data_IF_387421812491
#
_entry.id   IF_387421812491
#
_cell.length_a   1.000
_cell.length_b   1.000
_cell.length_c   1.000
_cell.angle_alpha   90.00
_cell.angle_beta   90.00
_cell.angle_gamma   90.00
#
_symmetry.space_group_name_H-M   'P 1'
#
loop_
_entity.id
_entity.type
_entity.pdbx_description
1 polymer ?
#
# COMPACT_ATOMS: atom_id res chain seq x y z
N UNK A 1 -32.79 -13.88 3.53
CA UNK A 1 -31.94 -12.70 2.61
C UNK A 1 -30.88 -12.22 3.84
N UNK A 2 -30.25 -12.76 3.89
CA UNK A 2 -28.85 -11.88 4.59
C UNK A 2 -27.76 -11.86 3.60
N UNK A 3 -27.85 -10.56 3.69
CA UNK A 3 -26.35 -9.93 2.38
C UNK A 3 -25.07 -9.62 3.56
N UNK A 4 -24.27 -10.46 3.54
CA UNK A 4 -22.91 -10.49 4.18
C UNK A 4 -21.71 -9.25 3.65
N UNK A 5 -21.72 -8.05 4.04
CA UNK A 5 -21.22 -7.51 3.69
C UNK A 5 -20.22 -6.60 4.93
N UNK A 6 -18.82 -6.51 5.18
CA UNK A 6 -17.89 -5.81 5.73
C UNK A 6 -18.65 -5.78 7.59
N UNK A 7 -18.26 -6.61 8.63
CA UNK A 7 -18.46 -6.16 10.05
C UNK A 7 -17.44 -5.35 10.91
N UNK A 8 -16.75 -4.30 10.44
CA UNK A 8 -15.85 -3.87 10.60
C UNK A 8 -16.58 -2.32 10.57
N UNK A 9 -16.43 -1.62 11.73
CA UNK A 9 -16.45 0.10 12.05
C UNK A 9 -15.42 1.11 11.85
N UNK A 10 -16.05 2.10 11.24
CA UNK A 10 -14.90 2.99 10.82
C UNK A 10 -13.27 2.74 11.20
N UNK A 11 -14.01 3.00 12.51
CA UNK A 11 -12.74 3.54 13.77
C UNK A 11 -11.62 2.66 13.75
N UNK A 12 -12.52 1.56 13.74
CA UNK A 12 -11.16 -0.05 13.68
C UNK A 12 -10.32 -0.03 12.60
N UNK A 13 -11.85 0.17 11.17
CA UNK A 13 -10.78 0.06 9.81
C UNK A 13 -9.34 1.08 9.53
N UNK A 14 -10.31 2.84 9.98
CA UNK A 14 -9.15 3.13 10.22
C UNK A 14 -7.80 3.05 11.37
N UNK A 15 -7.63 2.65 12.21
CA UNK A 15 -6.60 2.16 13.24
C UNK A 15 -5.89 1.25 12.68
N UNK A 16 -6.50 -0.01 12.09
CA UNK A 16 -5.90 -0.61 11.46
C UNK A 16 -5.15 -0.24 10.39
N UNK A 17 -5.34 0.46 9.30
CA UNK A 17 -5.28 1.42 8.19
C UNK A 17 -3.88 2.28 8.89
N UNK A 18 -4.01 2.58 10.01
CA UNK A 18 -2.50 3.63 10.68
C UNK A 18 -1.47 2.89 10.91
N UNK A 19 -2.34 1.57 11.84
CA UNK A 19 -1.25 0.88 12.43
C UNK A 19 -0.42 -0.03 10.99
N UNK A 20 -0.81 -0.50 10.21
CA UNK A 20 -0.16 -1.26 9.04
C UNK A 20 0.81 -0.21 8.22
N UNK A 21 0.16 1.21 8.19
CA UNK A 21 1.37 2.15 7.50
C UNK A 21 2.68 2.38 8.66
N UNK A 22 2.59 2.45 9.65
CA UNK A 22 3.48 2.53 10.76
C UNK A 22 4.18 1.78 11.11
N UNK A 23 3.48 0.01 10.70
CA UNK A 23 4.13 -1.17 11.05
C UNK A 23 5.52 -1.47 9.79
N UNK A 24 5.14 -0.88 8.32
CA UNK A 24 4.93 -1.34 7.38
C UNK A 24 6.42 -0.37 6.62
N UNK A 25 6.27 1.23 7.68
CA UNK A 25 7.21 2.01 7.71
C UNK A 25 8.22 1.33 8.10
N UNK A 26 8.31 1.14 9.43
CA UNK A 26 9.33 0.55 10.31
C UNK A 26 10.12 -0.73 9.65
N UNK A 27 9.41 -1.47 9.04
CA UNK A 27 9.64 -2.65 8.10
C UNK A 27 10.67 -2.29 7.19
N UNK A 28 10.00 -1.47 6.46
CA UNK A 28 11.14 -0.95 5.07
C UNK A 28 12.52 -0.48 6.00
N UNK A 29 12.55 0.18 7.49
CA UNK A 29 13.95 0.33 7.74
C UNK A 29 14.93 -0.69 8.03
N UNK A 30 13.94 -2.28 9.13
CA UNK A 30 14.75 -3.23 8.49
C UNK A 30 15.56 -3.56 7.74
N UNK A 31 14.62 -3.02 6.15
CA UNK A 31 15.54 -3.86 4.81
C UNK A 31 16.64 -2.69 4.62
N UNK A 32 16.77 -1.49 5.34
CA UNK A 32 17.70 -0.69 5.40
C UNK A 32 17.52 0.54 4.19
N UNK A 33 16.00 0.70 4.29
CA UNK A 33 15.56 1.67 3.25
C UNK A 33 15.29 2.99 4.49
N UNK A 34 15.66 4.05 3.79
CA UNK A 34 15.70 4.98 4.58
C UNK A 34 14.61 5.83 4.40
N UNK A 35 14.11 7.02 4.90
CA UNK A 35 13.15 8.27 5.08
C UNK A 35 13.28 8.72 3.41
N UNK A 36 11.83 8.29 2.69
CA UNK A 36 11.82 8.89 1.15
C UNK A 36 11.29 9.92 0.69
N UNK A 37 12.63 11.24 -0.35
CA UNK A 37 11.68 12.68 -0.54
C UNK A 37 11.89 12.89 -2.05
N UNK A 38 11.57 11.19 -2.58
CA UNK A 38 11.39 11.91 -3.99
C UNK A 38 10.47 11.80 -4.90
N UNK A 39 8.82 11.17 -4.36
CA UNK A 39 7.74 11.23 -4.53
C UNK A 39 7.01 10.91 -3.51
N UNK A 40 5.74 10.54 -3.58
CA UNK A 40 4.47 10.32 -2.55
C UNK A 40 4.94 8.77 -1.95
N UNK A 41 5.16 8.22 -0.75
CA UNK A 41 5.88 7.25 -0.65
C UNK A 41 5.23 7.12 0.67
N UNK A 42 5.25 5.70 1.08
CA UNK A 42 5.06 5.12 3.11
C UNK A 42 6.57 5.27 3.44
N UNK A 43 7.35 5.33 3.08
CA UNK A 43 8.40 5.44 3.68
C UNK A 43 9.15 7.19 3.90
N UNK A 44 8.09 8.15 3.36
CA UNK A 44 8.52 9.56 3.66
C UNK A 44 8.24 9.94 5.09
N UNK A 45 9.18 10.59 5.65
CA UNK A 45 9.17 11.33 6.73
C UNK A 45 7.73 11.70 7.32
N UNK A 46 7.17 12.08 8.96
CA UNK A 46 5.90 12.53 9.00
C UNK A 46 6.15 13.05 10.26
N UNK A 47 6.06 14.56 10.49
CA UNK A 47 6.27 15.10 11.65
C UNK A 47 4.62 15.28 12.63
N UNK A 48 3.50 14.85 12.32
CA UNK A 48 2.08 14.96 13.05
C UNK A 48 1.10 13.93 12.20
N UNK A 49 0.56 14.02 12.97
CA UNK A 49 -0.91 12.87 12.51
C UNK A 49 -1.55 13.15 11.15
N UNK A 50 -1.54 14.67 10.91
CA UNK A 50 -2.32 14.68 9.82
C UNK A 50 -1.83 15.05 8.51
N UNK A 51 0.03 15.13 8.58
CA UNK A 51 0.73 14.47 7.49
C UNK A 51 0.70 13.21 6.85
N UNK A 52 1.06 12.52 8.13
CA UNK A 52 0.41 11.02 8.23
C UNK A 52 -0.51 10.57 7.38
N UNK A 53 -1.65 10.92 7.92
CA UNK A 53 -2.61 10.57 6.97
C UNK A 53 -2.90 10.99 5.42
N UNK A 54 -2.34 11.97 5.14
CA UNK A 54 -2.14 12.35 4.03
C UNK A 54 -1.03 11.69 3.34
N UNK A 55 -0.15 10.85 4.04
CA UNK A 55 0.52 9.87 3.27
C UNK A 55 0.10 8.63 2.72
N UNK A 56 0.56 8.05 1.67
CA UNK A 56 0.15 6.76 1.12
C UNK A 56 0.26 5.34 1.79
N UNK A 57 -0.39 4.38 1.58
CA UNK A 57 0.45 3.10 1.86
C UNK A 57 0.94 2.15 1.28
N UNK A 58 1.44 3.14 0.17
CA UNK A 58 2.36 2.30 -0.99
C UNK A 58 3.65 2.76 -1.25
N UNK A 59 4.58 1.68 -1.31
CA UNK A 59 6.36 2.60 -1.60
C UNK A 59 6.09 3.08 -2.97
N UNK A 60 6.70 4.37 -3.41
CA UNK A 60 6.81 4.65 -4.35
C UNK A 60 7.55 3.94 -4.98
N UNK A 61 7.76 4.02 -6.84
CA UNK A 61 8.55 3.61 -7.90
C UNK A 61 10.24 3.12 -7.13
N UNK A 62 11.34 4.00 -6.74
CA UNK A 62 12.48 4.05 -5.79
C UNK A 62 12.98 2.91 -4.86
N UNK A 63 11.49 3.40 -3.77
CA UNK A 63 11.47 2.23 -2.93
C UNK A 63 11.21 0.96 -2.65
N UNK A 64 10.00 0.62 -3.77
CA UNK A 64 9.55 -0.20 -4.34
C UNK A 64 10.68 -1.22 -4.70
N UNK A 65 11.78 -0.45 -6.09
CA UNK A 65 12.45 -1.41 -6.25
C UNK A 65 14.30 -1.40 -5.50
N UNK A 66 14.08 -0.81 -4.35
CA UNK A 66 14.70 -1.01 -3.23
C UNK A 66 14.20 -2.26 -2.62
N UNK A 67 13.37 -2.41 -2.27
CA UNK A 67 12.38 -3.49 -1.34
C UNK A 67 12.26 -4.87 -2.45
N UNK A 68 12.30 -4.26 -3.63
CA UNK A 68 12.54 -6.03 -4.59
C UNK A 68 13.52 -6.22 -4.60
N UNK A 69 14.56 -5.88 -4.51
CA UNK A 69 16.07 -5.95 -4.90
C UNK A 69 16.17 -6.93 -3.35
N UNK A 70 16.08 -6.21 -2.40
CA UNK A 70 16.27 -6.97 -0.95
C UNK A 70 15.40 -8.46 -0.87
N UNK A 71 14.55 -8.70 -1.32
CA UNK A 71 13.83 -9.72 -1.25
C UNK A 71 13.14 -10.55 -2.25
N UNK A 72 13.45 -9.83 -3.91
CA UNK A 72 13.57 -10.83 -4.85
C UNK A 72 11.66 -11.20 -5.27
N UNK A 73 10.83 -10.22 -4.82
CA UNK A 73 9.31 -10.54 -5.14
C UNK A 73 8.99 -10.03 -6.53
N UNK A 74 7.57 -10.41 -6.82
CA UNK A 74 6.58 -10.30 -7.82
C UNK A 74 6.22 -9.01 -7.69
N UNK A 75 6.22 -7.84 -8.47
CA UNK A 75 5.38 -6.46 -7.97
C UNK A 75 3.90 -6.79 -8.56
N UNK A 76 3.57 -7.38 -9.74
CA UNK A 76 2.24 -7.54 -10.07
C UNK A 76 1.93 -8.62 -8.98
N UNK A 77 1.93 -9.59 -8.83
CA UNK A 77 1.58 -10.81 -7.68
C UNK A 77 1.48 -10.19 -6.21
N UNK A 78 2.64 -9.28 -5.87
CA UNK A 78 2.43 -8.40 -4.42
C UNK A 78 1.15 -7.29 -4.49
N UNK A 79 1.20 -7.00 -5.70
CA UNK A 79 -0.41 -5.83 -5.81
C UNK A 79 -1.54 -6.69 -5.55
N UNK A 80 -1.66 -7.95 -6.26
CA UNK A 80 -2.71 -8.68 -6.41
C UNK A 80 -3.28 -9.26 -4.76
N UNK A 81 -2.09 -9.39 -4.05
CA UNK A 81 -2.19 -9.68 -2.82
C UNK A 81 -2.57 -9.00 -1.58
N UNK A 82 -2.12 -7.47 -1.74
CA UNK A 82 -2.53 -6.29 -1.55
C UNK A 82 -3.96 -5.68 -1.16
N UNK A 83 -4.52 -6.24 -3.04
CA UNK A 83 -5.63 -5.91 -3.12
C UNK A 83 -6.86 -6.55 -2.42
N UNK A 84 -6.46 -7.75 -2.54
CA UNK A 84 -7.55 -8.94 -1.96
C UNK A 84 -7.87 -8.72 -0.30
N UNK A 85 -6.43 -8.10 0.08
CA UNK A 85 -6.82 -8.01 1.99
C UNK A 85 -7.26 -6.34 1.86
N UNK A 86 -7.06 -5.35 0.99
CA UNK A 86 -7.75 -3.76 1.21
C UNK A 86 -9.19 -4.01 0.90
N UNK A 87 -9.33 -4.87 -0.27
CA UNK A 87 -11.09 -5.23 -0.31
C UNK A 87 -11.89 -5.96 0.99
N UNK A 88 -11.39 -6.12 1.97
CA UNK A 88 -11.55 -7.01 2.69
C UNK A 88 -11.80 -6.12 4.21
N UNK A 89 -10.95 -5.05 4.22
CA UNK A 89 -10.36 -4.19 5.87
C UNK A 89 -11.46 -2.90 5.88
N UNK A 90 -12.57 -2.86 4.88
CA UNK A 90 -12.90 -1.85 5.17
C UNK A 90 -12.76 0.05 4.03
N UNK A 91 -13.61 1.01 4.85
CA UNK A 91 -13.83 2.42 4.54
C UNK A 91 -12.52 2.88 3.92
N UNK A 92 -11.69 2.58 5.49
CA UNK A 92 -10.95 3.27 4.99
C UNK A 92 -9.37 2.69 4.48
N UNK A 93 -9.38 1.67 3.20
CA UNK A 93 -8.47 1.07 2.53
C UNK A 93 -9.11 1.63 1.36
N UNK A 94 -10.52 1.89 1.02
CA UNK A 94 -10.93 2.40 -0.78
C UNK A 94 -9.86 2.77 -1.31
N UNK A 95 -9.49 3.75 -0.72
CA UNK A 95 -8.60 4.76 -1.89
C UNK A 95 -7.45 3.98 -1.57
N UNK A 96 -6.61 3.34 -1.00
CA UNK A 96 -5.46 2.15 -1.11
C UNK A 96 -5.79 1.28 -2.19
N UNK A 97 -7.35 0.86 -2.75
CA UNK A 97 -7.80 -0.29 -3.08
C UNK A 97 -7.69 -0.04 -4.74
N UNK A 98 -8.70 1.38 -4.65
CA UNK A 98 -7.98 2.48 -5.89
C UNK A 98 -7.14 2.29 -6.53
N UNK A 99 -6.16 2.58 -5.74
CA UNK A 99 -4.63 2.81 -6.41
C UNK A 99 -4.26 1.44 -6.76
N UNK A 100 -4.02 0.11 -6.21
CA UNK A 100 -3.76 -0.90 -6.34
C UNK A 100 -4.45 -1.63 -7.63
N UNK A 101 -5.74 -1.40 -7.98
CA UNK A 101 -6.63 -1.40 -9.07
C UNK A 101 -6.02 -1.00 -10.21
N UNK A 102 -5.70 0.26 -10.00
CA UNK A 102 -4.94 1.11 -11.60
C UNK A 102 -3.63 0.86 -11.97
N UNK A 103 -2.69 0.60 -10.68
CA UNK A 103 -1.55 0.07 -10.88
C UNK A 103 -1.64 -0.70 -11.33
N UNK A 104 -2.12 -1.75 -10.93
CA UNK A 104 -2.57 -3.64 -11.58
C UNK A 104 -2.78 -3.43 -12.96
N UNK A 105 -3.68 -2.58 -13.60
CA UNK A 105 -4.04 -2.56 -15.16
C UNK A 105 -3.09 -1.73 -15.66
N UNK A 106 -2.44 -1.02 -14.88
CA UNK A 106 -1.37 -0.24 -15.76
C UNK A 106 -0.45 -1.17 -16.04
N UNK A 107 0.25 -2.45 -15.14
CA UNK A 107 1.45 -3.17 -15.32
C UNK A 107 0.81 -4.33 -16.39
N UNK A 108 -0.49 -4.77 -16.37
CA UNK A 108 -1.02 -5.71 -17.61
C UNK A 108 -0.97 -5.06 -18.70
N UNK A 109 -1.15 -3.72 -19.36
CA UNK A 109 -1.29 -2.94 -20.03
C UNK A 109 -0.02 -2.64 -21.05
N UNK A 110 0.89 -2.40 -19.65
CA UNK A 110 2.15 -2.47 -20.55
C UNK A 110 3.24 -3.96 -20.95
N UNK A 111 3.04 -4.81 -20.13
CA UNK A 111 3.37 -6.27 -20.12
C UNK A 111 2.43 -6.61 -21.67
N UNK A 112 1.05 -6.39 -21.90
CA UNK A 112 0.60 -6.71 -23.35
C UNK A 112 1.16 -5.72 -24.26
N UNK A 113 1.51 -5.09 -24.64
CA UNK A 113 2.49 -3.71 -25.36
C UNK A 113 3.87 -4.70 -25.26
N UNK A 114 4.66 -5.27 -24.85
CA UNK A 114 5.59 -5.47 -24.89
C UNK A 114 6.04 -7.00 -25.73
N UNK A 115 4.87 -7.75 -25.95
CA UNK A 115 4.53 -9.13 -26.43
C UNK A 115 4.30 -8.66 -28.40
#
# INVERSE_FOLDING_TARGET
>A
AEEGGAIISHHVSLMLYRSCKVLTHEIGHLFGIRHCIFYECLLSGCNHLSEFDFRPLHLCPVDLRKLQEATGFSVPARYEALLGLAEQWGEAWEGHADWLRRRLDYLQRQQAAAL
#
